data_IF_777701059985
#
_entry.id   IF_777701059985
#
_cell.length_a   1.000
_cell.length_b   1.000
_cell.length_c   1.000
_cell.angle_alpha   90.00
_cell.angle_beta   90.00
_cell.angle_gamma   90.00
#
_symmetry.space_group_name_H-M   'P 1'
#
loop_
_entity.id
_entity.type
_entity.pdbx_description
1 polymer ?
#
# COMPACT_ATOMS: atom_id res chain seq x y z
N UNK A 1 24.77 -12.05 -25.29
CA UNK A 1 26.35 -11.97 -24.65
C UNK A 1 26.97 -10.60 -25.25
N UNK A 2 28.18 -10.57 -24.40
CA UNK A 2 28.99 -8.88 -24.45
C UNK A 2 28.02 -8.13 -23.06
N UNK A 3 28.79 -8.08 -22.28
CA UNK A 3 28.62 -7.02 -20.99
C UNK A 3 29.30 -5.86 -21.36
N UNK A 4 28.59 -4.78 -20.72
CA UNK A 4 29.63 -3.75 -19.87
C UNK A 4 29.73 -3.43 -18.58
N UNK A 5 31.00 -3.41 -18.00
CA UNK A 5 31.51 -3.29 -16.39
C UNK A 5 32.15 -1.84 -16.04
N UNK A 6 31.38 -0.99 -15.27
CA UNK A 6 32.34 0.05 -14.60
C UNK A 6 32.70 -0.41 -13.59
N UNK A 7 34.04 -0.30 -12.85
CA UNK A 7 34.50 -0.08 -12.06
C UNK A 7 34.83 1.73 -11.93
N UNK A 8 34.83 2.40 -10.49
CA UNK A 8 35.13 3.85 -10.81
C UNK A 8 35.85 3.74 -9.07
N UNK A 9 37.09 4.07 -8.81
CA UNK A 9 37.78 4.14 -7.67
C UNK A 9 37.96 5.52 -7.20
N UNK A 10 38.20 5.87 -6.21
CA UNK A 10 38.87 6.96 -5.62
C UNK A 10 38.65 7.30 -3.81
N UNK A 11 39.85 6.64 -2.95
CA UNK A 11 40.46 7.42 -2.50
C UNK A 11 40.43 8.12 -0.88
N UNK A 12 41.83 8.01 -0.31
CA UNK A 12 41.75 8.45 1.17
C UNK A 12 41.83 9.71 1.12
N UNK A 13 41.21 9.99 2.37
CA UNK A 13 41.75 11.21 3.18
C UNK A 13 41.64 11.21 4.66
N UNK A 14 42.79 11.54 5.26
CA UNK A 14 43.50 10.98 6.97
C UNK A 14 42.82 12.62 7.04
N UNK A 15 42.37 12.59 8.55
CA UNK A 15 42.95 13.46 9.53
C UNK A 15 42.86 12.84 11.08
N UNK A 16 44.20 13.42 11.63
CA UNK A 16 44.35 13.24 13.31
C UNK A 16 43.49 14.16 13.99
N UNK A 17 43.21 14.11 15.22
CA UNK A 17 43.29 14.96 16.27
C UNK A 17 42.76 14.39 17.94
N UNK A 18 43.13 14.48 18.65
CA UNK A 18 42.89 13.88 20.07
C UNK A 18 43.40 14.48 21.36
N UNK A 19 42.61 14.65 22.54
CA UNK A 19 42.91 14.96 23.82
C UNK A 19 41.83 14.34 24.94
N UNK A 20 42.07 12.77 25.72
CA UNK A 20 42.67 12.99 26.66
C UNK A 20 41.69 13.55 28.19
N UNK A 21 41.96 12.51 29.25
CA UNK A 21 40.69 13.06 30.40
C UNK A 21 40.79 11.37 30.79
N UNK A 22 41.15 10.38 31.34
CA UNK A 22 41.67 10.42 32.60
C UNK A 22 40.50 10.21 33.60
N UNK A 23 39.99 9.87 35.03
CA UNK A 23 40.99 8.80 35.06
C UNK A 23 40.43 7.71 36.21
N UNK A 24 41.47 6.48 37.07
CA UNK A 24 40.76 5.76 37.87
C UNK A 24 39.57 4.08 37.52
N UNK A 25 39.92 3.22 38.13
CA UNK A 25 40.64 2.67 38.61
C UNK A 25 39.95 2.43 40.19
N UNK A 26 39.64 1.33 40.53
CA UNK A 26 40.06 0.10 40.61
C UNK A 26 38.64 -1.21 40.67
N UNK A 27 38.39 -2.07 40.74
CA UNK A 27 39.51 -3.13 40.62
C UNK A 27 39.50 -4.64 39.75
N UNK A 28 39.84 -5.67 39.99
CA UNK A 28 39.94 -7.05 39.91
C UNK A 28 40.00 -8.03 40.96
N UNK A 29 38.81 -8.29 41.39
CA UNK A 29 38.89 -10.04 42.05
C UNK A 29 39.44 -11.23 41.16
N UNK A 30 40.62 -11.65 41.59
CA UNK A 30 40.47 -12.90 40.73
C UNK A 30 39.92 -13.85 42.00
N UNK A 31 39.10 -14.69 41.98
CA UNK A 31 39.26 -16.08 42.79
C UNK A 31 39.63 -17.55 42.35
N UNK A 32 40.58 -18.31 42.41
CA UNK A 32 40.90 -19.66 41.57
C UNK A 32 39.49 -20.25 42.24
N UNK A 33 39.08 -21.35 41.82
CA UNK A 33 38.76 -22.59 41.87
C UNK A 33 39.48 -23.88 40.85
N UNK A 34 40.25 -24.49 41.39
CA UNK A 34 41.09 -25.51 40.34
C UNK A 34 40.09 -26.41 40.80
N UNK A 35 39.83 -27.25 40.03
CA UNK A 35 39.03 -28.04 39.40
C UNK A 35 39.49 -29.24 38.13
N UNK A 36 40.17 -29.55 38.40
CA UNK A 36 40.59 -30.62 37.56
C UNK A 36 39.80 -31.83 36.87
N UNK A 37 39.26 -32.07 35.81
CA UNK A 37 38.68 -33.52 35.25
C UNK A 37 39.80 -34.48 34.70
N UNK A 38 40.44 -34.83 34.80
CA UNK A 38 41.86 -35.75 34.76
C UNK A 38 41.20 -36.32 33.60
N UNK A 39 41.91 -36.35 32.44
CA UNK A 39 41.18 -37.14 31.07
C UNK A 39 41.75 -38.65 31.51
N UNK A 40 40.33 -39.44 31.38
CA UNK A 40 40.35 -41.09 31.54
C UNK A 40 39.89 -41.67 30.25
N UNK A 41 40.86 -42.04 29.68
CA UNK A 41 40.90 -42.53 28.03
C UNK A 41 40.73 -44.31 28.60
N UNK A 42 39.61 -44.38 29.33
CA UNK A 42 39.15 -46.21 29.41
C UNK A 42 39.12 -46.29 27.54
N UNK A 43 39.49 -47.50 27.12
CA UNK A 43 38.88 -48.05 26.07
C UNK A 43 37.90 -49.34 26.47
N UNK A 44 36.46 -48.58 26.88
CA UNK A 44 35.60 -49.99 26.83
C UNK A 44 34.88 -50.40 25.81
N UNK A 45 34.99 -51.26 25.79
CA UNK A 45 34.03 -52.13 24.92
C UNK A 45 32.81 -51.83 25.52
N UNK A 46 31.99 -50.76 24.74
CA UNK A 46 31.04 -50.49 24.83
C UNK A 46 30.15 -51.54 24.06
N UNK A 47 28.96 -52.04 25.40
CA UNK A 47 28.07 -53.36 24.41
C UNK A 47 27.22 -51.83 24.25
N UNK A 48 26.78 -51.90 22.51
CA UNK A 48 26.10 -51.67 22.27
C UNK A 48 24.21 -51.61 22.62
N UNK A 49 23.81 -50.74 22.97
CA UNK A 49 22.52 -50.09 23.31
C UNK A 49 21.53 -50.87 22.33
N UNK A 50 20.09 -51.59 22.63
CA UNK A 50 19.43 -52.96 21.81
C UNK A 50 19.45 -51.76 20.41
N UNK A 51 18.66 -50.22 20.89
CA UNK A 51 18.59 -49.06 19.32
C UNK A 51 20.30 -49.13 18.44
N UNK A 52 21.13 -49.44 18.90
CA UNK A 52 22.28 -49.10 18.35
C UNK A 52 22.70 -50.63 17.94
N UNK A 53 22.07 -51.56 18.17
CA UNK A 53 22.60 -53.21 17.80
C UNK A 53 21.24 -52.88 16.50
N UNK A 54 20.16 -52.55 16.75
CA UNK A 54 19.23 -52.81 15.71
C UNK A 54 19.30 -51.76 14.64
N UNK A 55 20.04 -50.30 14.53
CA UNK A 55 20.88 -49.37 13.28
C UNK A 55 21.71 -49.90 12.64
N UNK A 56 22.82 -50.77 13.17
CA UNK A 56 24.08 -51.21 12.73
C UNK A 56 23.55 -52.46 11.66
N UNK A 57 22.44 -53.23 12.84
CA UNK A 57 21.48 -54.66 11.61
C UNK A 57 20.57 -54.01 10.49
N UNK A 58 19.91 -52.84 10.17
CA UNK A 58 19.02 -51.93 9.50
C UNK A 58 20.31 -51.33 8.49
N UNK A 59 21.65 -51.45 8.81
CA UNK A 59 22.64 -50.60 8.41
C UNK A 59 23.02 -51.94 6.94
N UNK A 60 23.35 -53.19 7.79
CA UNK A 60 23.77 -54.14 7.14
C UNK A 60 22.65 -54.93 6.46
N UNK A 61 21.86 -54.70 6.72
CA UNK A 61 20.39 -55.65 5.74
C UNK A 61 20.45 -54.44 4.86
N UNK A 62 21.25 -53.61 4.00
CA UNK A 62 20.33 -52.25 3.50
C UNK A 62 19.50 -51.73 3.67
N UNK A 63 19.15 -51.82 4.79
CA UNK A 63 17.65 -51.09 4.82
C UNK A 63 18.42 -49.42 5.36
N UNK A 64 18.86 -48.84 4.61
CA UNK A 64 19.20 -47.66 4.81
C UNK A 64 17.62 -46.47 4.54
N UNK A 65 17.39 -45.75 5.08
CA UNK A 65 16.05 -45.60 5.87
C UNK A 65 15.75 -44.56 4.60
N UNK A 66 15.28 -45.14 3.86
CA UNK A 66 14.90 -44.70 2.54
C UNK A 66 13.37 -44.63 2.63
N UNK A 67 12.72 -43.03 3.06
CA UNK A 67 11.69 -42.21 3.51
C UNK A 67 10.47 -42.29 2.63
N UNK A 68 10.85 -43.51 1.05
CA UNK A 68 10.21 -43.57 0.39
C UNK A 68 9.27 -44.66 0.08
N UNK A 69 10.14 -45.87 0.87
CA UNK A 69 9.33 -46.75 1.20
C UNK A 69 8.91 -47.47 2.17
N UNK A 70 7.38 -47.77 2.24
CA UNK A 70 6.71 -48.10 3.78
C UNK A 70 6.46 -49.56 4.15
N UNK A 71 5.44 -49.93 4.84
CA UNK A 71 5.41 -50.71 5.50
C UNK A 71 4.06 -51.66 5.24
N UNK A 72 3.32 -52.45 4.59
CA UNK A 72 2.48 -52.16 4.08
C UNK A 72 0.85 -52.07 5.25
N UNK A 73 -0.17 -51.60 5.46
CA UNK A 73 -1.01 -51.00 6.10
C UNK A 73 -0.60 -50.06 6.96
N UNK A 74 0.57 -49.30 7.47
CA UNK A 74 0.84 -48.47 8.14
C UNK A 74 0.10 -47.25 7.45
N UNK A 75 -0.72 -46.44 8.49
CA UNK A 75 -0.84 -44.60 7.68
C UNK A 75 -0.28 -44.03 8.33
N UNK A 76 0.38 -42.37 8.08
CA UNK A 76 0.27 -41.81 8.73
C UNK A 76 0.33 -39.72 8.25
N UNK A 77 0.64 -39.25 8.90
CA UNK A 77 0.38 -37.94 8.42
C UNK A 77 1.28 -37.44 7.29
N UNK A 78 0.72 -36.55 6.61
CA UNK A 78 1.27 -35.82 5.43
C UNK A 78 0.56 -34.32 4.53
N UNK A 79 1.49 -33.73 4.28
CA UNK A 79 1.45 -32.94 3.57
C UNK A 79 2.08 -32.39 2.27
N UNK A 80 1.79 -32.12 1.02
CA UNK A 80 2.71 -32.16 0.05
C UNK A 80 2.55 -30.97 -0.79
N UNK A 81 2.00 -29.71 0.61
CA UNK A 81 2.25 -28.01 0.54
C UNK A 81 3.46 -27.28 0.65
N UNK A 82 3.62 -26.25 0.01
CA UNK A 82 4.63 -25.59 0.88
C UNK A 82 5.02 -25.63 2.07
N UNK A 83 6.59 -25.40 2.64
CA UNK A 83 6.88 -25.46 3.72
C UNK A 83 6.53 -24.36 4.55
N UNK A 84 5.33 -24.13 5.81
CA UNK A 84 5.30 -23.37 6.69
C UNK A 84 3.85 -23.17 6.47
N UNK A 85 3.25 -23.36 5.30
CA UNK A 85 1.47 -23.31 5.48
C UNK A 85 0.30 -24.45 5.72
N UNK A 86 1.14 -25.52 6.56
CA UNK A 86 0.48 -26.72 7.05
C UNK A 86 0.03 -26.21 8.27
N UNK A 87 -1.08 -26.12 8.72
CA UNK A 87 -1.56 -25.92 9.39
C UNK A 87 -2.51 -24.40 10.25
N UNK A 88 -2.16 -23.69 9.10
CA UNK A 88 -2.23 -22.07 8.99
C UNK A 88 -3.78 -22.06 8.18
N UNK A 89 -4.43 -21.22 8.25
CA UNK A 89 -5.80 -21.04 7.76
C UNK A 89 -6.74 -22.00 7.34
N UNK A 90 -7.00 -22.58 6.21
CA UNK A 90 -7.79 -23.35 5.57
C UNK A 90 -7.08 -24.68 5.47
N UNK A 91 -5.55 -24.54 5.40
CA UNK A 91 -4.75 -25.63 5.31
C UNK A 91 -4.61 -26.78 6.63
N UNK A 92 -4.51 -28.01 5.94
CA UNK A 92 -4.65 -29.03 6.60
C UNK A 92 -3.97 -30.28 6.01
N UNK A 93 -2.94 -30.72 7.18
CA UNK A 93 -2.69 -32.35 6.71
C UNK A 93 -3.76 -32.93 6.14
N UNK A 94 -2.98 -34.78 5.80
CA UNK A 94 -4.01 -35.16 5.22
C UNK A 94 -2.94 -36.61 5.71
N UNK A 95 -3.73 -37.57 5.60
CA UNK A 95 -3.06 -38.58 5.59
C UNK A 95 -2.94 -39.55 4.83
N UNK A 96 -1.67 -40.28 4.58
CA UNK A 96 -1.44 -41.33 3.83
C UNK A 96 -1.42 -42.72 3.84
N UNK A 97 -1.48 -43.35 3.28
CA UNK A 97 -1.36 -45.15 3.69
C UNK A 97 -0.17 -45.60 2.98
N UNK A 98 0.00 -46.65 3.35
CA UNK A 98 1.02 -47.85 2.43
C UNK A 98 0.66 -49.02 1.60
N UNK A 99 0.46 -48.89 0.68
CA UNK A 99 0.04 -50.15 -0.38
C UNK A 99 0.94 -51.14 0.33
N UNK A 100 0.01 -52.51 -0.47
CA UNK A 100 0.61 -53.69 -0.58
C UNK A 100 2.40 -54.04 -1.48
N UNK A 101 2.40 -53.15 -1.85
CA UNK A 101 4.15 -53.13 -2.73
C UNK A 101 4.93 -52.16 -2.37
N UNK A 102 4.59 -51.81 -1.06
CA UNK A 102 5.69 -50.97 -0.35
C UNK A 102 5.77 -49.70 -0.48
N UNK A 103 4.64 -48.76 -1.75
CA UNK A 103 4.84 -47.46 -1.61
C UNK A 103 3.56 -46.64 -1.03
N UNK A 104 3.90 -45.32 -0.46
CA UNK A 104 3.30 -44.33 -0.17
C UNK A 104 1.85 -44.14 -1.02
N UNK A 105 0.55 -43.93 -1.10
CA UNK A 105 -0.14 -43.61 -1.18
C UNK A 105 -0.69 -42.03 -2.11
N UNK A 106 -1.24 -41.54 -2.28
CA UNK A 106 -2.05 -40.02 -1.93
C UNK A 106 -1.87 -39.32 -0.71
N UNK A 107 -1.34 -38.19 -0.60
CA UNK A 107 -1.64 -37.50 1.09
C UNK A 107 -3.46 -37.22 0.66
N UNK A 108 -4.51 -38.12 1.45
CA UNK A 108 -6.12 -38.13 1.57
C UNK A 108 -5.87 -37.21 1.97
N UNK A 109 -7.84 -36.35 2.27
CA UNK A 109 -8.03 -35.19 3.09
C UNK A 109 -7.24 -33.64 3.09
N UNK A 110 -6.21 -33.52 2.00
CA UNK A 110 -5.60 -32.73 3.25
C UNK A 110 -5.81 -31.42 2.14
N UNK A 111 -5.72 -30.35 2.73
CA UNK A 111 -6.01 -28.81 2.37
C UNK A 111 -4.95 -28.37 1.94
N UNK A 112 -4.71 -27.97 1.09
CA UNK A 112 -3.11 -27.16 0.21
C UNK A 112 -3.55 -25.77 -0.46
N UNK A 113 -2.81 -24.89 -0.08
CA UNK A 113 -2.71 -23.16 -0.34
C UNK A 113 -3.71 -22.90 -1.88
N UNK A 114 -4.66 -22.30 -1.80
CA UNK A 114 -6.00 -21.67 -2.73
C UNK A 114 -5.08 -20.73 -3.41
N UNK A 115 -6.20 -19.96 -3.97
CA UNK A 115 -6.53 -18.87 -4.11
C UNK A 115 -7.19 -18.27 -3.09
N UNK A 116 -6.70 -16.73 -2.54
CA UNK A 116 -7.62 -15.97 -1.72
C UNK A 116 -8.92 -15.57 -1.70
N UNK A 117 -10.10 -15.64 -1.11
CA UNK A 117 -11.38 -15.29 -1.56
C UNK A 117 -11.41 -14.41 -0.51
N UNK A 118 -12.24 -13.13 -0.46
CA UNK A 118 -12.72 -12.57 1.01
C UNK A 118 -13.66 -13.15 1.38
N UNK A 119 -13.14 -13.77 2.66
CA UNK A 119 -14.00 -15.26 3.42
C UNK A 119 -13.67 -14.70 4.85
N UNK A 120 -12.94 -14.10 5.50
CA UNK A 120 -12.27 -14.42 6.65
C UNK A 120 -11.68 -15.64 7.07
N UNK A 121 -11.08 -16.25 6.40
CA UNK A 121 -10.26 -17.49 6.08
C UNK A 121 -8.59 -16.70 5.45
N UNK A 122 -7.76 -17.31 5.72
CA UNK A 122 -6.49 -17.88 4.72
C UNK A 122 -6.15 -18.65 4.28
N UNK A 123 -6.51 -18.40 3.15
CA UNK A 123 -7.00 -19.31 2.25
C UNK A 123 -5.74 -19.89 1.18
N UNK A 124 -4.13 -18.85 1.18
CA UNK A 124 -3.54 -19.16 0.47
C UNK A 124 -2.05 -19.88 1.57
N UNK A 125 -2.62 -19.61 3.21
CA UNK A 125 -2.07 -19.90 3.64
C UNK A 125 -1.05 -19.36 4.55
N UNK A 126 -0.45 -18.09 3.69
CA UNK A 126 0.92 -17.16 4.27
C UNK A 126 0.73 -16.88 5.81
N UNK A 127 -0.45 -16.93 6.35
CA UNK A 127 -0.69 -16.41 7.36
C UNK A 127 -1.56 -15.18 7.59
N UNK A 128 -1.96 -14.85 6.87
CA UNK A 128 -2.92 -13.43 6.80
C UNK A 128 -4.12 -13.62 5.87
N UNK A 129 -5.30 -13.57 6.92
CA UNK A 129 -6.61 -13.30 6.44
C UNK A 129 -6.98 -12.23 5.61
N UNK A 130 -7.20 -12.92 4.29
CA UNK A 130 -8.23 -12.35 3.16
C UNK A 130 -6.75 -10.88 2.35
N UNK A 131 -5.59 -11.38 2.35
CA UNK A 131 -4.29 -10.87 1.60
C UNK A 131 -4.98 -10.36 0.46
N UNK A 132 -4.82 -8.81 0.00
CA UNK A 132 -5.02 -8.42 -1.35
C UNK A 132 -6.92 -7.76 -1.23
N UNK A 133 -7.34 -7.96 -0.04
CA UNK A 133 -8.44 -7.59 -0.34
C UNK A 133 -8.45 -6.12 0.92
N UNK A 134 -9.49 -5.30 0.86
CA UNK A 134 -9.52 -4.30 1.52
C UNK A 134 -10.30 -4.86 2.92
N UNK A 135 -9.40 -4.60 4.36
CA UNK A 135 -9.65 -5.69 5.22
C UNK A 135 -11.60 -5.31 6.19
N UNK A 136 -12.22 -6.43 6.48
CA UNK A 136 -13.25 -6.40 6.69
C UNK A 136 -13.24 -5.64 7.45
N UNK A 137 -14.80 -4.41 7.81
CA UNK A 137 -14.88 -3.36 9.19
C UNK A 137 -13.90 -2.37 9.27
N UNK A 138 -12.80 -2.27 7.79
CA UNK A 138 -11.67 -0.60 8.30
C UNK A 138 -12.46 0.43 7.42
N UNK A 139 -12.51 1.56 8.07
CA UNK A 139 -13.23 2.44 7.23
C UNK A 139 -13.30 2.74 5.86
N UNK A 140 -14.11 3.24 4.92
CA UNK A 140 -13.91 3.71 3.80
C UNK A 140 -14.82 4.67 3.73
N UNK A 141 -14.58 5.87 2.31
CA UNK A 141 -15.71 7.04 1.65
C UNK A 141 -16.69 6.38 0.36
N UNK A 142 -17.19 7.07 0.14
CA UNK A 142 -17.94 6.88 -0.89
C UNK A 142 -17.04 6.99 -2.21
N UNK A 143 -17.01 6.64 -3.68
CA UNK A 143 -15.53 6.76 -4.64
C UNK A 143 -16.54 8.29 -5.02
N UNK A 144 -15.28 9.05 -5.34
CA UNK A 144 -15.58 10.46 -5.80
C UNK A 144 -16.19 10.44 -4.28
N UNK A 145 -15.66 10.93 -3.09
CA UNK A 145 -16.26 11.26 -1.87
C UNK A 145 -15.68 12.99 -1.81
N UNK A 146 -16.23 13.82 -2.69
CA UNK A 146 -15.70 14.83 -2.23
C UNK A 146 -16.91 15.85 -1.87
N UNK A 147 -17.15 17.11 -1.42
CA UNK A 147 -18.37 17.96 -0.62
C UNK A 147 -19.51 17.08 -0.03
N UNK A 148 -20.70 17.35 -0.58
CA UNK A 148 -21.43 16.24 0.24
C UNK A 148 -21.67 14.99 0.04
N UNK A 149 -21.01 14.56 -0.80
CA UNK A 149 -21.07 12.93 -1.32
C UNK A 149 -19.79 12.16 -0.65
N UNK A 150 -19.27 13.10 0.09
CA UNK A 150 -18.21 12.53 1.12
C UNK A 150 -19.24 11.21 2.41
N UNK A 151 -19.62 10.54 1.88
CA UNK A 151 -19.99 9.25 3.17
C UNK A 151 -19.05 8.79 3.37
N UNK A 152 -19.22 8.12 4.65
CA UNK A 152 -18.42 7.22 5.26
C UNK A 152 -19.23 6.18 5.01
N UNK A 153 -18.42 4.98 5.33
CA UNK A 153 -19.21 3.61 5.81
C UNK A 153 -17.50 2.32 6.23
N UNK A 154 -17.96 1.23 5.84
CA UNK A 154 -17.06 0.19 5.90
C UNK A 154 -16.94 -0.78 4.71
N UNK A 155 -15.51 -1.22 5.02
CA UNK A 155 -14.94 -2.56 3.46
C UNK A 155 -15.90 -3.65 4.50
N UNK A 156 -16.63 -4.33 2.91
CA UNK A 156 -17.40 -5.66 3.67
C UNK A 156 -16.97 -7.21 2.05
N UNK A 157 -16.39 -7.86 2.60
CA UNK A 157 -16.45 -8.94 1.62
C UNK A 157 -17.76 -9.03 0.95
N UNK A 158 -17.73 -9.16 -0.18
CA UNK A 158 -18.82 -9.06 -1.64
C UNK A 158 -19.51 -10.81 -0.80
N UNK A 159 -20.48 -10.80 -1.22
CA UNK A 159 -21.52 -11.99 -0.97
C UNK A 159 -20.70 -13.38 -1.59
N UNK A 160 -19.68 -13.60 -2.74
CA UNK A 160 -18.90 -14.23 -3.55
C UNK A 160 -17.25 -14.55 -2.83
N UNK A 161 -17.22 -13.73 -2.05
CA UNK A 161 -15.77 -13.63 -2.28
C UNK A 161 -14.82 -12.87 -2.88
N UNK A 162 -15.20 -12.59 -3.70
CA UNK A 162 -15.20 -11.87 -4.86
C UNK A 162 -14.01 -11.02 -4.95
N UNK A 163 -14.08 -9.67 -4.55
CA UNK A 163 -13.79 -8.46 -4.06
C UNK A 163 -14.53 -7.98 -2.93
N UNK A 164 -13.83 -6.88 -2.17
CA UNK A 164 -14.22 -6.36 -1.12
C UNK A 164 -15.79 -4.87 -1.86
N UNK A 165 -16.15 -4.76 -1.14
CA UNK A 165 -17.06 -3.92 -1.52
C UNK A 165 -17.71 -2.43 -0.14
N UNK A 166 -17.56 -1.46 -0.57
CA UNK A 166 -17.73 -0.03 0.42
C UNK A 166 -18.84 0.00 0.52
N UNK A 167 -19.81 0.01 2.12
CA UNK A 167 -21.18 0.16 2.31
C UNK A 167 -21.37 1.96 2.64
N UNK A 168 -20.62 2.59 2.08
CA UNK A 168 -20.80 4.06 2.17
C UNK A 168 -22.15 5.00 1.26
N UNK A 169 -22.91 5.13 2.22
CA UNK A 169 -24.52 5.43 1.91
C UNK A 169 -24.15 6.48 0.18
N UNK A 170 -24.55 6.21 -0.81
CA UNK A 170 -24.60 6.67 -2.13
C UNK A 170 -25.89 7.95 -1.53
N UNK A 171 -25.02 9.81 -2.41
CA UNK A 171 -26.21 10.38 -1.56
C UNK A 171 -26.64 10.47 -3.26
N UNK A 172 -27.78 11.13 -3.41
CA UNK A 172 -28.29 11.49 -4.82
C UNK A 172 -27.67 12.76 -5.09
N UNK A 173 -27.26 13.24 -6.41
CA UNK A 173 -26.98 14.15 -6.63
C UNK A 173 -27.64 15.74 -6.32
N UNK A 174 -27.37 16.80 -5.91
CA UNK A 174 -28.18 17.62 -6.10
C UNK A 174 -27.81 18.38 -7.15
N UNK A 175 -28.19 19.89 -7.44
CA UNK A 175 -27.93 21.09 -7.95
C UNK A 175 -26.91 22.23 -6.91
N UNK A 176 -26.16 22.18 -7.36
CA UNK A 176 -24.93 23.09 -6.98
C UNK A 176 -25.44 24.43 -6.39
N UNK A 177 -25.24 24.69 -5.22
CA UNK A 177 -25.63 25.96 -4.39
C UNK A 177 -24.47 26.45 -4.07
N UNK A 178 -24.02 28.02 -4.45
CA UNK A 178 -22.58 28.67 -4.37
C UNK A 178 -22.45 28.87 -2.19
N UNK A 179 -22.00 27.46 -1.71
CA UNK A 179 -22.02 27.45 -0.52
C UNK A 179 -20.31 26.34 -0.09
N UNK A 180 -19.37 26.11 -1.02
CA UNK A 180 -18.03 25.67 -0.88
C UNK A 180 -18.53 24.35 -0.70
N UNK A 181 -19.71 23.20 -1.15
CA UNK A 181 -19.38 22.26 -1.25
C UNK A 181 -20.32 21.84 -2.40
N UNK A 182 -19.15 20.49 -3.34
CA UNK A 182 -19.44 19.57 -4.25
C UNK A 182 -20.62 19.07 -3.56
N UNK A 183 -22.16 19.71 -4.46
CA UNK A 183 -24.06 18.89 -4.21
C UNK A 183 -23.86 18.19 -5.10
N UNK A 184 -23.11 18.21 -6.13
CA UNK A 184 -24.01 17.27 -7.20
C UNK A 184 -22.97 16.04 -8.04
N UNK A 185 -21.77 15.63 -7.22
CA UNK A 185 -20.88 15.51 -7.01
C UNK A 185 -20.01 14.69 -7.81
N UNK A 186 -19.64 15.78 -8.94
CA UNK A 186 -18.69 15.56 -9.94
C UNK A 186 -17.21 15.60 -9.74
N UNK A 187 -16.83 16.13 -8.52
CA UNK A 187 -15.58 16.74 -8.27
C UNK A 187 -15.12 17.95 -8.12
N UNK A 188 -15.99 18.76 -9.15
CA UNK A 188 -15.49 20.26 -8.95
C UNK A 188 -16.32 20.80 -7.83
N UNK A 189 -16.29 22.28 -7.45
CA UNK A 189 -17.19 22.91 -6.31
C UNK A 189 -17.53 24.37 -6.60
N UNK A 190 -18.89 24.49 -6.63
CA UNK A 190 -19.57 25.62 -6.64
C UNK A 190 -19.87 26.26 -8.51
N UNK A 191 -18.91 25.14 -9.35
CA UNK A 191 -19.32 25.70 -10.84
C UNK A 191 -20.48 25.76 -11.85
N UNK A 192 -21.58 25.12 -11.26
CA UNK A 192 -22.35 25.64 -11.81
C UNK A 192 -23.48 25.96 -11.11
N UNK A 193 -23.50 26.54 -10.11
CA UNK A 193 -24.06 27.72 -9.01
C UNK A 193 -24.83 28.49 -9.21
N UNK A 194 -24.57 28.97 -10.90
CA UNK A 194 -25.07 30.47 -11.13
C UNK A 194 -25.88 29.84 -12.39
N UNK A 195 -27.34 30.16 -11.92
CA UNK A 195 -28.05 29.86 -13.43
C UNK A 195 -27.82 30.67 -14.57
N UNK A 196 -28.18 30.22 -15.41
CA UNK A 196 -27.68 30.46 -17.15
C UNK A 196 -28.00 32.49 -17.18
N UNK A 197 -29.36 32.07 -17.20
CA UNK A 197 -30.00 33.40 -16.87
C UNK A 197 -29.95 34.56 -15.88
N UNK A 198 -28.82 34.28 -15.20
CA UNK A 198 -28.25 35.23 -14.18
C UNK A 198 -26.62 35.49 -14.43
N UNK A 199 -26.45 34.90 -15.26
CA UNK A 199 -25.17 34.82 -15.30
C UNK A 199 -24.18 35.98 -15.63
N UNK A 200 -24.84 36.73 -16.07
CA UNK A 200 -24.68 38.23 -16.94
C UNK A 200 -24.64 39.45 -15.58
N UNK A 201 -23.90 40.29 -14.95
CA UNK A 201 -23.99 41.53 -14.01
C UNK A 201 -23.56 42.59 -14.64
N UNK A 202 -23.76 43.76 -13.69
CA UNK A 202 -22.83 44.80 -13.82
C UNK A 202 -22.47 45.41 -12.96
N UNK A 203 -20.58 45.15 -12.63
CA UNK A 203 -19.76 45.53 -11.55
C UNK A 203 -19.65 47.19 -10.75
N UNK A 204 -20.30 48.10 -11.97
CA UNK A 204 -20.54 49.33 -11.35
C UNK A 204 -19.38 50.08 -11.69
N UNK A 205 -18.19 49.33 -12.65
CA UNK A 205 -17.13 50.27 -12.77
C UNK A 205 -17.18 50.71 -14.40
N UNK A 206 -16.42 51.34 -14.25
CA UNK A 206 -16.75 52.75 -15.96
C UNK A 206 -16.02 51.94 -17.40
N UNK A 207 -16.52 52.13 -18.29
CA UNK A 207 -16.45 52.10 -20.02
C UNK A 207 -16.89 50.27 -19.94
N UNK A 208 -16.07 49.99 -20.60
CA UNK A 208 -16.29 48.06 -20.96
C UNK A 208 -15.81 47.20 -19.73
N UNK A 209 -15.43 47.95 -18.69
CA UNK A 209 -15.34 47.02 -17.01
C UNK A 209 -16.52 46.94 -16.47
N UNK A 210 -17.89 48.19 -17.05
CA UNK A 210 -18.88 47.77 -16.31
C UNK A 210 -19.64 46.36 -16.27
N UNK A 211 -19.27 45.85 -17.82
CA UNK A 211 -19.43 44.03 -17.57
C UNK A 211 -19.09 43.57 -16.72
N UNK A 212 -20.14 42.44 -16.34
CA UNK A 212 -19.61 41.64 -15.44
C UNK A 212 -20.30 40.71 -15.77
N UNK A 213 -19.78 39.17 -15.06
CA UNK A 213 -20.33 37.61 -14.93
C UNK A 213 -20.25 37.38 -13.39
N UNK A 214 -21.28 36.75 -12.92
CA UNK A 214 -21.85 36.38 -11.46
C UNK A 214 -20.97 35.17 -11.61
N UNK A 215 -19.78 35.00 -10.44
CA UNK A 215 -19.16 33.80 -10.02
C UNK A 215 -19.67 33.55 -8.62
N UNK A 216 -19.36 32.22 -7.99
CA UNK A 216 -19.47 32.12 -6.77
C UNK A 216 -18.07 32.11 -6.72
N UNK A 217 -17.94 32.75 -5.28
CA UNK A 217 -16.18 33.46 -4.67
C UNK A 217 -16.53 33.73 -3.26
N UNK A 218 -15.97 32.46 -2.71
CA UNK A 218 -15.92 32.07 -1.58
C UNK A 218 -17.52 32.26 -0.96
N UNK A 219 -18.14 31.01 -1.91
CA UNK A 219 -19.52 30.73 -0.75
C UNK A 219 -20.34 32.05 -0.95
N UNK A 220 -20.03 32.96 -2.34
CA UNK A 220 -21.26 33.93 -2.32
C UNK A 220 -20.98 34.33 -3.90
N UNK A 221 -22.22 34.39 -4.57
CA UNK A 221 -22.40 35.06 -5.59
C UNK A 221 -22.08 36.39 -5.72
N UNK A 222 -20.92 36.71 -6.89
CA UNK A 222 -19.86 37.92 -6.96
C UNK A 222 -20.49 38.32 -8.21
N UNK A 223 -20.56 39.34 -8.82
CA UNK A 223 -20.03 39.83 -9.61
C UNK A 223 -18.92 40.24 -9.67
N UNK A 224 -17.97 39.60 -10.62
CA UNK A 224 -16.58 40.03 -11.14
C UNK A 224 -16.55 40.18 -12.74
N UNK A 225 -15.16 41.57 -12.74
CA UNK A 225 -15.39 41.51 -14.20
C UNK A 225 -15.33 40.62 -15.41
N UNK A 226 -16.22 40.80 -16.38
CA UNK A 226 -15.97 39.87 -17.94
C UNK A 226 -14.67 40.85 -18.39
N UNK A 227 -14.60 41.83 -18.17
CA UNK A 227 -13.39 42.89 -18.91
C UNK A 227 -12.79 43.50 -18.43
N UNK A 228 -11.44 43.02 -18.71
CA UNK A 228 -10.05 43.87 -17.53
C UNK A 228 -9.56 45.02 -17.98
N UNK A 229 -9.30 45.86 -17.70
CA UNK A 229 -8.75 47.29 -18.15
C UNK A 229 -7.45 47.14 -19.11
N UNK A 230 -7.75 47.13 -20.07
CA UNK A 230 -7.18 47.18 -21.65
C UNK A 230 -5.69 48.94 -21.58
N UNK A 231 -5.27 48.81 -22.74
CA UNK A 231 -4.73 50.15 -23.27
C UNK A 231 -5.98 50.65 -24.36
N UNK A 232 -6.15 51.97 -23.70
CA UNK A 232 -6.87 52.52 -24.79
C UNK A 232 -6.76 52.18 -26.33
N UNK A 233 -8.13 52.03 -26.99
CA UNK A 233 -7.87 52.29 -28.43
C UNK A 233 -9.17 52.76 -29.10
N UNK A 234 -8.15 53.74 -29.63
CA UNK A 234 -9.32 55.33 -29.79
C UNK A 234 -10.99 55.21 -30.67
N UNK A 235 -11.78 53.92 -29.81
CA UNK A 235 -12.66 53.56 -30.65
C UNK A 235 -13.89 54.17 -30.16
N UNK A 236 -14.03 55.14 -29.23
CA UNK A 236 -15.35 55.62 -28.20
C UNK A 236 -15.94 55.12 -26.94
N UNK A 237 -15.32 54.36 -26.60
CA UNK A 237 -15.45 53.92 -25.30
C UNK A 237 -13.84 53.52 -24.19
N UNK A 238 -13.82 53.39 -23.43
CA UNK A 238 -13.44 53.51 -22.14
C UNK A 238 -12.72 51.96 -22.02
N UNK A 239 -11.54 51.83 -22.11
CA UNK A 239 -10.87 50.45 -22.64
C UNK A 239 -10.02 50.09 -21.19
N UNK A 240 -9.23 51.34 -20.55
CA UNK A 240 -8.18 51.27 -19.55
C UNK A 240 -9.50 51.62 -18.39
N UNK A 241 -10.46 51.97 -18.59
CA UNK A 241 -11.25 51.55 -17.65
C UNK A 241 -11.33 53.19 -16.20
N UNK A 242 -10.50 53.90 -16.81
CA UNK A 242 -10.09 55.65 -16.15
C UNK A 242 -11.53 56.32 -15.76
N UNK A 243 -12.55 56.16 -16.61
CA UNK A 243 -13.81 56.93 -17.01
C UNK A 243 -13.30 58.26 -17.90
N UNK A 244 -12.43 58.30 -18.75
CA UNK A 244 -12.05 59.38 -19.68
C UNK A 244 -12.38 58.52 -20.91
N UNK A 245 -12.94 58.49 -22.24
CA UNK A 245 -13.03 57.85 -23.50
C UNK A 245 -12.10 58.24 -24.08
N UNK A 246 -11.40 57.39 -25.05
CA UNK A 246 -9.96 57.79 -25.85
C UNK A 246 -9.09 58.49 -25.46
N UNK A 247 -8.65 58.26 -24.39
CA UNK A 247 -7.44 59.74 -23.32
C UNK A 247 -5.91 59.05 -23.50
N UNK A 248 -5.39 58.33 -23.83
CA UNK A 248 -4.84 57.47 -23.69
C UNK A 248 -3.89 56.65 -25.23
N UNK A 249 -5.02 57.21 -26.08
CA UNK A 249 -4.79 55.50 -27.26
C UNK A 249 -3.45 55.31 -28.14
N UNK A 250 -3.56 54.07 -27.68
CA UNK A 250 -2.38 53.15 -28.86
C UNK A 250 -2.86 52.62 -30.10
N UNK A 251 -2.51 51.97 -31.07
CA UNK A 251 -2.65 51.23 -32.02
C UNK A 251 -3.22 49.95 -31.52
N UNK A 252 -3.89 49.25 -32.52
CA UNK A 252 -4.87 48.18 -31.65
C UNK A 252 -3.59 46.81 -32.20
N UNK A 253 -2.81 46.98 -32.38
CA UNK A 253 -1.78 46.31 -32.68
C UNK A 253 -0.39 46.43 -31.32
N UNK A 254 -1.00 47.45 -30.39
CA UNK A 254 0.18 47.72 -29.39
C UNK A 254 -0.68 47.60 -28.60
N UNK A 255 -2.19 47.59 -28.40
CA UNK A 255 -2.78 47.34 -27.00
C UNK A 255 -3.26 45.85 -27.03
N UNK A 256 -2.93 44.62 -27.97
CA UNK A 256 -3.08 43.86 -27.91
C UNK A 256 -2.09 42.71 -27.45
N UNK A 257 -0.73 43.76 -27.19
CA UNK A 257 0.64 43.14 -26.41
C UNK A 257 0.55 43.58 -25.04
N UNK A 258 -0.04 44.32 -24.81
CA UNK A 258 0.13 44.89 -23.36
C UNK A 258 -1.12 44.11 -22.61
N UNK A 259 -2.56 43.45 -22.94
CA UNK A 259 -3.04 42.66 -22.33
C UNK A 259 -2.79 41.35 -21.97
N UNK A 260 -1.63 41.12 -22.18
CA UNK A 260 -1.30 39.46 -21.96
C UNK A 260 0.23 39.14 -20.61
#
# INVERSE_FOLDING_TARGET
MIAYRRQGSGTRGRRAGGSRGAGGGVARVLLFALGGFAGGLTAGIGCATSDQVLEKKNRELGLADDASVCHPKISEDCYTGPKGTAGRGACKAGLRSCDADGAWGECEDQHLPGVESCNQTDDDCDGIVDNGFERDGALCFYKGAQGACRTQGKWHCAADGSESKCDAPVIAPAMETCNGVDDDCDGETDEDSVPSAETSCTTGKNGVCGAGINKCVNAKIRCVQAVQPGAEICNKQDDDCDGRIDNACVSESAARNQGR
#
